data_IF_015170781384
#
_entry.id   IF_015170781384
#
_cell.length_a   1.000
_cell.length_b   1.000
_cell.length_c   1.000
_cell.angle_alpha   90.00
_cell.angle_beta   90.00
_cell.angle_gamma   90.00
#
_symmetry.space_group_name_H-M   'P 1'
#
loop_
_entity.id
_entity.type
_entity.pdbx_description
1 polymer ?
#
# COMPACT_ATOMS: atom_id res chain seq x y z
N UNK A 1 -1.45 -36.03 -50.41
CA UNK A 1 -0.80 -35.42 -49.52
C UNK A 1 -1.88 -34.81 -48.83
N UNK A 2 -1.59 -35.28 -46.94
CA UNK A 2 -2.51 -34.89 -46.17
C UNK A 2 -1.49 -34.44 -44.66
N UNK A 3 -1.47 -32.95 -44.75
CA UNK A 3 -0.68 -31.88 -44.03
C UNK A 3 -1.38 -32.07 -42.63
N UNK A 4 -1.05 -33.26 -41.45
CA UNK A 4 -1.35 -32.77 -40.18
C UNK A 4 -1.15 -31.30 -39.36
N UNK A 5 -1.69 -30.12 -39.04
CA UNK A 5 -0.94 -29.15 -38.34
C UNK A 5 -0.97 -29.74 -36.93
N UNK A 6 -0.60 -30.42 -36.03
CA UNK A 6 -0.38 -30.07 -34.67
C UNK A 6 -0.35 -28.64 -33.91
N UNK A 7 -1.60 -28.35 -33.61
CA UNK A 7 -1.75 -26.98 -32.74
C UNK A 7 -0.81 -27.27 -30.84
N UNK A 8 0.03 -26.79 -31.07
CA UNK A 8 0.81 -27.26 -29.44
C UNK A 8 0.24 -25.85 -28.86
N UNK A 9 -1.03 -25.46 -27.75
CA UNK A 9 -1.35 -25.01 -26.79
C UNK A 9 -0.26 -24.72 -25.84
N UNK A 10 0.62 -23.85 -25.93
CA UNK A 10 1.61 -23.37 -24.81
C UNK A 10 0.76 -22.79 -24.36
N UNK A 11 0.76 -23.52 -22.92
CA UNK A 11 -0.38 -23.02 -21.74
C UNK A 11 0.43 -22.08 -21.11
N UNK A 12 1.03 -20.95 -21.14
CA UNK A 12 1.33 -19.85 -20.49
C UNK A 12 1.10 -19.93 -18.92
N UNK A 13 1.58 -20.93 -18.21
CA UNK A 13 1.40 -20.53 -16.48
C UNK A 13 1.98 -19.57 -16.52
N UNK A 14 1.25 -18.52 -15.90
CA UNK A 14 0.97 -17.26 -15.25
C UNK A 14 1.69 -18.10 -13.35
N UNK A 15 2.81 -17.79 -13.54
CA UNK A 15 3.59 -18.29 -12.47
C UNK A 15 3.25 -16.95 -11.50
N UNK A 16 1.95 -17.29 -10.54
CA UNK A 16 1.81 -16.46 -9.39
C UNK A 16 2.97 -16.29 -8.66
N UNK A 17 4.07 -15.58 -9.34
CA UNK A 17 5.59 -15.18 -8.57
C UNK A 17 4.95 -14.20 -7.36
N UNK A 18 5.79 -15.18 -5.83
CA UNK A 18 5.01 -15.07 -4.67
C UNK A 18 5.41 -13.19 -4.36
N UNK A 19 4.92 -12.23 -3.76
CA UNK A 19 4.96 -10.99 -3.62
C UNK A 19 6.57 -10.70 -2.83
N UNK A 20 7.77 -10.45 -3.12
CA UNK A 20 8.93 -10.53 -2.60
C UNK A 20 8.37 -9.69 -1.18
N UNK A 21 9.44 -9.98 -0.29
CA UNK A 21 9.45 -9.40 1.13
C UNK A 21 9.28 -7.91 0.82
N UNK A 22 10.28 -7.69 0.46
CA UNK A 22 10.32 -6.27 0.35
C UNK A 22 9.12 -5.43 -0.37
N UNK A 23 8.03 -5.23 -0.81
CA UNK A 23 6.53 -4.97 -1.23
C UNK A 23 5.47 -5.65 -0.07
N UNK A 24 5.79 -6.58 0.56
CA UNK A 24 5.43 -6.64 1.70
C UNK A 24 5.73 -5.94 3.47
N UNK A 25 6.66 -5.56 2.93
CA UNK A 25 6.95 -4.78 4.21
C UNK A 25 6.77 -3.68 3.68
N UNK A 26 6.96 -2.81 2.58
CA UNK A 26 6.27 -1.54 2.29
C UNK A 26 5.02 -1.21 2.63
N UNK A 27 4.24 -2.11 2.27
CA UNK A 27 2.55 -2.85 2.06
C UNK A 27 2.36 -2.50 3.60
N UNK A 28 3.07 -3.43 4.17
CA UNK A 28 2.75 -3.52 5.90
C UNK A 28 3.00 -2.37 7.13
N UNK A 29 4.04 -1.62 6.36
CA UNK A 29 4.57 -0.23 6.83
C UNK A 29 3.55 0.60 6.62
N UNK A 30 3.55 0.66 5.32
CA UNK A 30 2.30 2.29 5.13
C UNK A 30 0.79 2.48 5.15
N UNK A 31 0.46 0.49 5.70
CA UNK A 31 -0.75 0.75 6.42
C UNK A 31 -0.40 1.08 7.90
N UNK A 32 0.29 0.82 8.76
CA UNK A 32 0.63 1.08 9.73
C UNK A 32 0.73 3.15 9.89
N UNK A 33 1.39 3.30 8.97
CA UNK A 33 1.18 5.23 8.90
C UNK A 33 -0.21 5.50 8.38
N UNK A 34 -0.96 4.78 6.80
CA UNK A 34 -2.49 5.20 6.97
C UNK A 34 -3.34 4.95 8.40
N UNK A 35 -3.30 4.04 9.60
CA UNK A 35 -4.23 3.78 10.60
C UNK A 35 -3.74 4.53 11.65
N UNK A 36 -2.27 4.90 11.94
CA UNK A 36 -1.57 6.36 12.53
C UNK A 36 -2.15 7.53 12.19
N UNK A 37 -2.47 7.75 11.01
CA UNK A 37 -2.95 9.37 10.41
C UNK A 37 -4.43 9.21 10.66
N UNK A 38 -5.38 8.26 10.08
CA UNK A 38 -6.99 7.89 10.55
C UNK A 38 -7.05 8.49 12.06
N UNK A 39 -6.25 7.38 12.84
CA UNK A 39 -6.42 8.01 14.68
C UNK A 39 -6.26 9.35 14.69
N UNK A 40 -5.17 9.30 14.41
CA UNK A 40 -5.10 11.59 14.97
C UNK A 40 -6.23 12.21 14.21
N UNK A 41 -6.90 11.92 12.74
CA UNK A 41 -7.67 12.26 12.46
C UNK A 41 -9.10 12.40 13.17
N UNK A 42 -9.18 11.29 13.83
CA UNK A 42 -10.54 10.96 14.48
C UNK A 42 -10.36 11.55 15.72
N UNK A 43 -9.28 11.48 16.11
CA UNK A 43 -9.32 12.23 17.79
C UNK A 43 -9.07 13.62 17.77
N UNK A 44 -9.08 14.76 16.21
CA UNK A 44 -9.46 15.57 15.65
C UNK A 44 -7.87 16.74 15.36
N UNK A 45 -6.78 15.90 15.86
CA UNK A 45 -5.66 15.56 15.37
C UNK A 45 -5.47 17.14 13.75
N UNK A 46 -5.55 17.95 13.53
CA UNK A 46 -5.49 18.43 12.32
C UNK A 46 -4.38 18.11 11.62
N UNK A 47 -4.57 18.23 9.97
CA UNK A 47 -3.63 17.62 9.12
C UNK A 47 -2.69 18.46 9.67
N UNK A 48 -2.28 19.82 9.33
CA UNK A 48 -0.92 20.44 9.49
C UNK A 48 -0.22 19.78 11.11
N UNK A 49 -1.15 19.63 11.94
CA UNK A 49 -0.53 19.05 13.56
C UNK A 49 0.25 17.40 12.87
N UNK A 50 -0.93 16.61 12.34
CA UNK A 50 -0.33 15.35 11.69
C UNK A 50 0.94 15.82 10.91
N UNK A 51 1.26 16.68 10.01
CA UNK A 51 2.10 16.80 9.31
C UNK A 51 3.66 17.30 10.24
N UNK A 52 3.76 18.01 11.00
CA UNK A 52 4.94 18.43 11.75
C UNK A 52 5.24 17.10 12.72
N UNK A 53 4.51 16.37 13.45
CA UNK A 53 4.45 15.09 13.93
C UNK A 53 5.29 14.28 12.75
N UNK A 54 5.00 14.13 11.96
CA UNK A 54 5.98 13.33 10.65
C UNK A 54 7.13 13.79 10.50
N UNK A 55 7.36 15.12 10.41
CA UNK A 55 8.48 16.35 10.10
C UNK A 55 9.58 15.61 11.52
N UNK A 56 8.90 15.49 12.45
CA UNK A 56 9.55 15.82 13.55
C UNK A 56 10.14 14.15 14.28
N UNK A 57 9.69 13.29 13.30
CA UNK A 57 10.11 11.41 13.46
C UNK A 57 11.24 11.19 12.44
N UNK A 58 12.27 10.54 13.48
CA UNK A 58 13.34 9.92 12.57
C UNK A 58 13.01 9.12 11.73
N UNK A 59 13.19 8.71 10.14
CA UNK A 59 12.91 7.94 9.37
C UNK A 59 14.46 7.23 8.92
N UNK A 60 14.12 5.79 8.99
CA UNK A 60 15.39 4.95 8.84
C UNK A 60 16.06 4.96 7.07
N UNK A 61 15.04 5.68 6.53
CA UNK A 61 14.99 5.56 4.60
C UNK A 61 15.01 6.83 4.82
N UNK A 62 15.85 7.23 3.18
CA UNK A 62 15.14 8.89 3.01
C UNK A 62 13.93 9.19 2.82
N UNK A 63 13.24 7.82 1.54
CA UNK A 63 11.75 7.97 1.13
C UNK A 63 11.10 8.38 1.75
N UNK A 64 11.31 7.23 2.91
CA UNK A 64 10.09 6.94 4.34
C UNK A 64 9.29 8.07 4.47
N UNK A 65 10.24 9.09 4.98
CA UNK A 65 9.40 10.53 5.31
C UNK A 65 8.78 10.99 4.00
N UNK A 66 8.65 10.90 2.86
CA UNK A 66 7.50 11.64 1.92
C UNK A 66 6.77 10.86 1.22
N UNK A 67 6.87 9.64 2.16
CA UNK A 67 6.26 8.53 1.27
C UNK A 67 4.61 8.76 3.03
N UNK A 68 5.63 9.01 4.01
CA UNK A 68 4.37 8.84 5.34
C UNK A 68 3.53 10.13 5.24
N UNK A 69 4.16 11.05 4.62
CA UNK A 69 3.37 12.73 4.47
C UNK A 69 2.36 12.12 3.33
N UNK A 70 2.84 11.46 2.10
CA UNK A 70 1.75 11.18 0.82
C UNK A 70 0.43 10.32 1.81
N UNK A 71 0.62 9.34 2.59
CA UNK A 71 -0.10 8.51 2.95
C UNK A 71 -1.21 9.25 4.08
N UNK A 72 -0.39 10.16 4.84
CA UNK A 72 -1.33 10.92 6.00
C UNK A 72 -2.08 11.92 5.18
N UNK A 73 -1.55 12.30 4.31
CA UNK A 73 -2.47 13.54 3.04
C UNK A 73 -3.51 12.99 2.35
N UNK A 74 -3.48 11.59 1.97
CA UNK A 74 -4.28 10.77 1.39
C UNK A 74 -5.48 10.54 2.27
N UNK A 75 -5.10 10.18 3.76
CA UNK A 75 -5.77 10.04 4.52
C UNK A 75 -6.89 10.78 5.38
N UNK A 76 -6.38 11.66 5.59
CA UNK A 76 -7.22 13.04 6.55
C UNK A 76 -7.86 13.88 4.88
N UNK A 77 -7.31 13.80 3.43
CA UNK A 77 -8.21 14.06 2.63
C UNK A 77 -9.83 13.05 2.24
N UNK A 78 -9.68 11.78 2.52
CA UNK A 78 -10.39 10.71 2.53
C UNK A 78 -12.00 10.98 3.36
N UNK A 79 -12.99 11.57 2.83
CA UNK A 79 -14.08 11.84 4.06
C UNK A 79 -14.57 10.57 4.80
N UNK A 80 -13.23 8.91 4.81
CA UNK A 80 -13.55 8.16 5.76
C UNK A 80 -13.81 8.28 7.32
N UNK A 81 -14.21 7.61 7.78
CA UNK A 81 -14.38 7.49 9.32
C UNK A 81 -14.26 6.47 10.07
N UNK A 82 -13.49 5.43 8.87
CA UNK A 82 -13.45 3.61 9.27
C UNK A 82 -12.52 3.67 10.37
N UNK A 83 -12.52 2.41 11.37
CA UNK A 83 -11.72 2.57 12.36
C UNK A 83 -9.67 2.42 12.00
N UNK A 84 -9.20 2.65 12.89
CA UNK A 84 -7.76 2.53 12.25
C UNK A 84 -7.51 1.48 11.83
N UNK A 85 -8.11 -0.03 12.80
CA UNK A 85 -7.58 -1.23 12.35
C UNK A 85 -7.96 -1.44 10.83
N UNK A 86 -9.44 -1.10 10.43
CA UNK A 86 -10.19 -1.18 9.27
C UNK A 86 -9.34 -0.53 8.05
N UNK A 87 -8.46 0.95 8.02
CA UNK A 87 -7.70 1.49 7.28
C UNK A 87 -6.53 0.68 7.38
N UNK A 88 -6.21 0.18 8.19
CA UNK A 88 -4.98 -0.50 8.06
C UNK A 88 -5.21 -1.73 7.25
N UNK A 89 -6.53 -2.47 7.76
CA UNK A 89 -6.09 -3.69 6.90
C UNK A 89 -6.46 -3.45 5.57
N UNK A 90 -7.87 -2.08 5.15
CA UNK A 90 -7.35 -1.74 3.62
C UNK A 90 -6.89 -1.48 2.85
N UNK A 91 -5.87 -0.55 3.35
CA UNK A 91 -4.48 0.00 2.89
C UNK A 91 -3.66 -1.14 1.89
N UNK A 92 -3.45 -2.45 3.16
CA UNK A 92 -2.35 -3.11 3.03
C UNK A 92 -2.91 -3.84 1.78
N UNK A 93 -4.61 -4.29 1.73
CA UNK A 93 -4.85 -5.04 0.86
C UNK A 93 -4.63 -4.63 -0.48
N UNK A 94 -4.87 -3.17 -0.35
CA UNK A 94 -5.06 -2.26 -1.60
C UNK A 94 -3.72 -1.79 -2.64
N UNK A 95 -2.55 -2.15 -1.19
CA UNK A 95 -1.40 -2.30 -1.44
C UNK A 95 -0.84 -3.21 -2.06
N UNK A 96 -0.96 -5.11 -1.94
CA UNK A 96 -0.87 -5.80 -2.46
C UNK A 96 -1.08 -6.27 -3.52
N UNK A 97 -2.28 -5.74 -3.57
CA UNK A 97 -3.56 -6.17 -4.65
C UNK A 97 -2.58 -4.99 -6.14
N UNK A 98 -2.47 -3.91 -5.80
CA UNK A 98 -1.37 -3.14 -6.80
C UNK A 98 -0.16 -3.77 -7.21
N UNK A 99 0.62 -3.78 -5.80
CA UNK A 99 2.03 -4.71 -6.59
C UNK A 99 2.10 -6.06 -6.99
N UNK A 100 1.16 -6.80 -6.56
CA UNK A 100 0.39 -8.30 -7.71
C UNK A 100 0.44 -7.85 -9.03
N UNK A 101 -0.57 -6.57 -9.12
CA UNK A 101 -0.56 -6.13 -10.76
C UNK A 101 0.15 -5.30 -12.06
N UNK A 102 1.28 -5.10 -11.01
CA UNK A 102 2.28 -4.30 -11.87
C UNK A 102 3.54 -5.42 -12.00
N UNK A 103 3.32 -6.47 -11.96
CA UNK A 103 4.22 -7.52 -12.08
C UNK A 103 3.93 -8.52 -13.25
#
# INVERSE_FOLDING_TARGET
MAATFVLVTLSLEAQAKDLGKNSRFVCSWGSDIAAGAQASKLSGLTLYGARRKLQARKFPRPWMRMTAMGITEQTYNSPSRLKPSDIKQTYYEQCIKHELAQR
#
